data_IF_420211804719
#
_entry.id   IF_420211804719
#
_cell.length_a   1.000
_cell.length_b   1.000
_cell.length_c   1.000
_cell.angle_alpha   90.00
_cell.angle_beta   90.00
_cell.angle_gamma   90.00
#
_symmetry.space_group_name_H-M   'P 1'
#
loop_
_entity.id
_entity.type
_entity.pdbx_description
1 polymer ?
#
# COMPACT_ATOMS: atom_id res chain seq x y z
N UNK A 1 13.86 16.96 13.85
CA UNK A 1 14.64 15.81 12.77
C UNK A 1 14.32 15.32 11.48
N UNK A 2 15.81 15.08 10.93
CA UNK A 2 15.43 15.01 9.51
C UNK A 2 14.84 13.44 9.42
N UNK A 3 13.93 13.28 8.02
CA UNK A 3 13.15 12.37 8.00
C UNK A 3 14.67 10.72 7.27
N UNK A 4 14.02 9.60 7.87
CA UNK A 4 14.63 8.56 7.19
C UNK A 4 15.52 9.02 5.63
N UNK A 5 16.18 8.65 5.05
CA UNK A 5 16.27 8.55 3.60
C UNK A 5 15.19 7.72 2.45
N UNK A 6 14.50 7.04 2.93
CA UNK A 6 13.21 5.98 2.24
C UNK A 6 12.18 6.89 2.21
N UNK A 7 12.16 7.82 3.57
CA UNK A 7 11.13 8.95 3.44
C UNK A 7 10.83 9.52 2.55
N UNK A 8 12.16 10.01 2.61
CA UNK A 8 13.00 11.64 1.03
C UNK A 8 12.25 11.00 -0.28
N UNK A 9 13.07 9.77 0.27
CA UNK A 9 12.94 9.20 -1.13
C UNK A 9 11.33 8.58 -1.72
N UNK A 10 10.15 8.84 -0.88
CA UNK A 10 9.28 8.69 -1.41
C UNK A 10 8.11 10.12 -0.88
N UNK A 11 9.10 11.33 -0.50
CA UNK A 11 8.77 12.59 -0.53
C UNK A 11 8.08 13.10 0.28
N UNK A 12 8.36 12.32 1.63
CA UNK A 12 7.95 12.47 2.85
C UNK A 12 9.19 13.11 3.35
N UNK A 13 8.92 14.52 3.45
CA UNK A 13 10.12 15.36 3.76
C UNK A 13 10.12 15.79 5.25
N UNK A 14 8.90 15.98 5.70
CA UNK A 14 8.65 16.10 7.12
C UNK A 14 7.81 15.39 8.34
N UNK A 15 8.13 15.48 9.57
CA UNK A 15 7.60 14.94 10.86
C UNK A 15 6.68 15.81 10.56
N UNK A 16 5.38 15.75 11.35
CA UNK A 16 4.05 16.41 11.92
C UNK A 16 4.50 16.72 13.56
N UNK A 17 5.46 16.37 13.80
CA UNK A 17 5.74 16.55 15.85
C UNK A 17 7.30 17.01 15.31
N UNK A 18 7.80 17.81 16.11
CA UNK A 18 9.24 18.57 15.39
C UNK A 18 10.11 18.02 16.49
N UNK A 19 9.86 17.42 17.61
CA UNK A 19 10.72 17.36 18.87
C UNK A 19 11.13 15.87 19.59
N UNK A 20 10.07 15.08 18.35
CA UNK A 20 10.60 13.34 18.99
C UNK A 20 11.59 12.76 18.50
N UNK A 21 12.34 12.20 19.08
CA UNK A 21 13.87 11.21 18.61
C UNK A 21 12.84 10.31 18.11
N UNK A 22 14.11 9.22 17.47
CA UNK A 22 14.00 7.92 16.67
C UNK A 22 13.91 7.14 18.39
N UNK A 23 12.76 5.97 18.12
CA UNK A 23 12.60 5.37 19.05
C UNK A 23 12.99 3.37 18.34
N UNK A 24 13.61 2.67 18.97
CA UNK A 24 14.27 1.25 18.50
C UNK A 24 12.96 0.78 18.64
N UNK A 25 12.05 -0.30 17.81
CA UNK A 25 10.84 -0.58 17.82
C UNK A 25 10.94 -1.74 16.59
N UNK A 26 10.60 -2.79 17.00
CA UNK A 26 10.58 -4.28 16.16
C UNK A 26 8.88 -4.75 16.14
N UNK A 27 8.74 -5.50 14.94
CA UNK A 27 6.86 -5.83 15.10
C UNK A 27 7.05 -7.14 14.45
N UNK A 28 7.00 -8.19 15.15
CA UNK A 28 7.32 -9.67 14.91
C UNK A 28 6.02 -10.06 13.83
N UNK A 29 6.16 -10.19 12.93
CA UNK A 29 5.07 -10.40 11.85
C UNK A 29 5.29 -11.97 10.91
N UNK A 30 4.05 -12.11 11.03
CA UNK A 30 2.88 -12.14 10.98
C UNK A 30 2.03 -11.68 11.97
N UNK A 31 2.36 -12.03 13.27
CA UNK A 31 1.38 -12.12 14.05
C UNK A 31 1.54 -10.91 14.81
N UNK A 32 2.46 -10.29 15.06
CA UNK A 32 2.45 -8.69 15.83
C UNK A 32 1.75 -8.14 14.96
N UNK A 33 0.75 -7.72 13.99
CA UNK A 33 0.26 -7.26 12.85
C UNK A 33 -1.05 -7.97 12.31
N UNK A 34 -1.72 -7.25 12.97
CA UNK A 34 -3.22 -7.66 12.88
C UNK A 34 -3.87 -6.68 12.40
N UNK A 35 -4.79 -6.47 10.92
CA UNK A 35 -5.83 -5.75 10.39
C UNK A 35 -7.06 -6.56 10.16
N UNK A 36 -8.15 -5.69 10.88
CA UNK A 36 -9.66 -5.78 10.65
C UNK A 36 -10.33 -4.92 9.77
N UNK A 37 -10.76 -5.96 8.84
CA UNK A 37 -11.77 -4.71 7.70
C UNK A 37 -12.84 -4.08 8.38
N UNK A 38 -13.03 -2.62 8.36
CA UNK A 38 -14.01 -1.75 8.76
C UNK A 38 -15.79 -1.75 7.72
N UNK A 39 -16.99 -2.52 8.24
CA UNK A 39 -17.83 -2.45 7.86
C UNK A 39 -18.52 -1.53 8.27
N UNK A 40 -19.16 -0.75 8.06
CA UNK A 40 -20.28 0.39 8.33
C UNK A 40 -20.01 1.05 9.76
N UNK A 41 -18.34 0.77 10.13
CA UNK A 41 -17.52 1.79 11.27
C UNK A 41 -17.70 0.51 12.39
N UNK A 42 -18.03 -0.60 12.32
CA UNK A 42 -17.82 -1.50 12.56
C UNK A 42 -16.79 -2.48 12.37
N UNK A 43 -16.27 -3.24 13.44
CA UNK A 43 -14.98 -4.55 12.98
C UNK A 43 -16.02 -5.53 12.06
N UNK A 44 -15.67 -6.46 11.11
CA UNK A 44 -16.08 -7.45 10.20
C UNK A 44 -16.56 -8.19 10.76
N UNK A 45 -16.33 -9.07 12.23
CA UNK A 45 -16.42 -9.91 12.64
C UNK A 45 -17.47 -9.52 13.22
N UNK A 46 -18.02 -8.35 13.62
CA UNK A 46 -19.55 -7.98 14.23
C UNK A 46 -20.37 -7.74 12.97
N UNK A 47 -20.10 -8.01 11.55
CA UNK A 47 -21.43 -8.05 10.67
C UNK A 47 -22.36 -9.21 10.36
N UNK A 48 -23.08 -9.13 10.60
CA UNK A 48 -24.36 -10.25 10.59
C UNK A 48 -25.25 -9.93 9.62
N UNK A 49 -25.41 -10.80 8.57
CA UNK A 49 -26.05 -10.97 7.85
C UNK A 49 -27.86 -11.14 7.46
N UNK A 50 -28.32 -11.68 6.41
CA UNK A 50 -29.53 -11.27 6.31
C UNK A 50 -30.06 -13.03 6.02
N UNK A 51 -31.37 -13.50 6.08
CA UNK A 51 -31.56 -15.19 5.83
C UNK A 51 -31.23 -14.90 4.15
N UNK A 52 -31.80 -14.18 3.92
CA UNK A 52 -32.01 -14.12 2.26
C UNK A 52 -30.68 -12.97 1.45
N UNK A 53 -30.34 -13.12 0.30
CA UNK A 53 -29.87 -12.20 -0.15
C UNK A 53 -28.99 -12.26 -1.66
N UNK A 54 -28.69 -11.53 -2.24
CA UNK A 54 -27.77 -12.10 -3.53
C UNK A 54 -26.51 -12.38 -3.28
N UNK A 55 -25.74 -12.10 -2.41
CA UNK A 55 -24.55 -12.30 -1.98
C UNK A 55 -24.67 -12.99 -1.02
N UNK A 56 -23.81 -14.48 -0.82
CA UNK A 56 -23.52 -14.82 0.09
C UNK A 56 -22.02 -14.54 0.95
N UNK A 57 -21.86 -13.78 2.19
CA UNK A 57 -21.19 -13.33 3.02
C UNK A 57 -20.18 -14.40 3.88
N UNK A 58 -19.04 -14.19 3.90
CA UNK A 58 -17.95 -14.59 4.38
C UNK A 58 -17.20 -13.85 4.93
N UNK A 59 -16.51 -14.68 6.66
CA UNK A 59 -15.12 -13.72 7.39
C UNK A 59 -14.06 -14.87 6.77
N UNK A 60 -13.12 -14.23 5.97
CA UNK A 60 -12.16 -14.66 5.93
C UNK A 60 -11.00 -13.79 6.61
N UNK A 61 -10.14 -15.21 7.98
CA UNK A 61 -9.53 -15.11 8.62
C UNK A 61 -8.11 -15.73 8.04
N UNK A 62 -7.34 -14.79 7.24
CA UNK A 62 -5.80 -15.44 6.49
C UNK A 62 -4.57 -14.72 8.08
N UNK A 63 -3.53 -15.74 7.60
CA UNK A 63 -2.33 -15.14 8.83
C UNK A 63 -1.38 -15.74 7.62
N UNK A 64 -0.34 -14.87 7.79
CA UNK A 64 1.00 -15.25 6.22
C UNK A 64 1.41 -14.99 4.89
N UNK A 65 -0.38 -15.55 4.48
CA UNK A 65 -0.40 -15.77 2.95
C UNK A 65 -0.85 -14.85 2.26
N UNK A 66 -0.26 -14.99 0.70
CA UNK A 66 -0.84 -13.79 -0.10
C UNK A 66 -2.09 -13.82 -0.41
N UNK A 67 -2.51 -12.60 -0.77
CA UNK A 67 -3.82 -12.57 -0.69
C UNK A 67 -4.78 -13.38 -1.74
N UNK A 68 -4.08 -13.43 -3.15
CA UNK A 68 -4.51 -13.42 -4.39
C UNK A 68 -4.70 -15.23 -4.60
N UNK A 69 -3.67 -15.95 -3.49
CA UNK A 69 -3.47 -17.25 -3.22
C UNK A 69 -4.50 -17.81 -2.41
N UNK A 70 -4.59 -17.14 -1.21
CA UNK A 70 -6.00 -17.34 -0.62
C UNK A 70 -6.91 -17.20 -0.87
N UNK A 71 -7.59 -16.50 -1.71
CA UNK A 71 -8.92 -16.69 -2.71
C UNK A 71 -8.62 -17.55 -3.92
N UNK A 72 -7.49 -17.76 -4.70
CA UNK A 72 -7.86 -18.71 -5.67
C UNK A 72 -7.95 -20.30 -4.75
N UNK A 73 -7.79 -20.61 -2.91
CA UNK A 73 -7.80 -21.57 -2.70
C UNK A 73 -9.60 -21.07 -2.30
N UNK A 74 -9.69 -20.46 -1.48
CA UNK A 74 -11.31 -20.31 -1.05
C UNK A 74 -12.66 -20.54 -2.25
N UNK A 75 -12.21 -20.02 -3.28
CA UNK A 75 -12.58 -20.24 -4.52
C UNK A 75 -13.03 -21.63 -4.93
N UNK A 76 -11.87 -22.55 -4.95
CA UNK A 76 -11.93 -24.15 -5.14
C UNK A 76 -12.95 -24.39 -4.19
N UNK A 77 -12.84 -24.17 -2.81
CA UNK A 77 -13.60 -24.75 -2.00
C UNK A 77 -14.73 -24.49 -2.04
N UNK A 78 -15.25 -22.95 -2.29
CA UNK A 78 -16.74 -22.30 -2.46
C UNK A 78 -17.12 -22.51 -4.22
N UNK A 79 -16.64 -23.59 -4.86
CA UNK A 79 -17.18 -23.63 -5.95
C UNK A 79 -17.22 -22.25 -7.06
N UNK A 80 -16.88 -21.03 -6.44
CA UNK A 80 -17.93 -19.81 -7.21
C UNK A 80 -16.39 -18.98 -7.10
N UNK A 81 -16.82 -17.98 -7.98
CA UNK A 81 -15.87 -16.87 -8.38
C UNK A 81 -16.01 -15.78 -6.84
N UNK A 82 -14.99 -15.35 -6.38
CA UNK A 82 -14.96 -14.63 -5.15
C UNK A 82 -15.02 -13.20 -5.22
N UNK A 83 -15.63 -12.46 -4.53
CA UNK A 83 -15.41 -11.00 -4.62
C UNK A 83 -15.12 -10.65 -3.23
N UNK A 84 -14.30 -9.19 -3.31
CA UNK A 84 -13.95 -8.76 -1.62
C UNK A 84 -13.55 -7.57 -2.25
N UNK A 85 -13.51 -6.51 -0.88
CA UNK A 85 -13.85 -4.84 -1.31
C UNK A 85 -11.99 -4.67 -1.55
N UNK A 86 -10.75 -5.01 -0.88
CA UNK A 86 -9.57 -4.73 -0.99
C UNK A 86 -8.68 -6.05 -0.71
N UNK A 87 -7.57 -5.75 -1.73
CA UNK A 87 -6.65 -6.48 -0.83
C UNK A 87 -5.95 -6.35 0.18
N UNK A 88 -5.44 -7.21 1.31
CA UNK A 88 -4.73 -6.57 2.66
C UNK A 88 -3.37 -7.71 2.49
N UNK A 89 -2.51 -7.09 3.19
CA UNK A 89 -1.30 -7.52 3.54
C UNK A 89 -0.80 -9.01 3.88
N UNK A 90 0.07 -9.41 2.87
CA UNK A 90 0.70 -11.04 3.06
C UNK A 90 1.27 -11.33 4.44
N UNK A 91 1.77 -9.95 4.93
CA UNK A 91 2.59 -10.23 6.33
C UNK A 91 2.40 -9.71 7.34
N UNK A 92 0.94 -10.57 7.32
CA UNK A 92 -0.18 -10.02 8.59
C UNK A 92 -1.26 -11.09 8.65
N UNK A 93 -1.64 -10.91 10.14
CA UNK A 93 -3.05 -11.87 10.48
C UNK A 93 -4.04 -10.88 9.85
N UNK A 94 -5.38 -11.35 8.78
CA UNK A 94 -5.56 -9.99 8.23
C UNK A 94 -6.98 -10.82 8.45
N UNK A 95 -8.49 -9.94 8.78
CA UNK A 95 -9.58 -10.19 9.03
C UNK A 95 -10.49 -9.62 7.65
N UNK A 96 -11.25 -10.14 6.93
CA UNK A 96 -12.33 -9.42 5.85
C UNK A 96 -13.53 -10.17 5.39
N UNK A 97 -14.29 -9.22 4.99
CA UNK A 97 -15.37 -9.61 4.21
C UNK A 97 -15.15 -10.20 2.48
N UNK A 98 -15.14 -11.55 2.44
CA UNK A 98 -15.43 -11.97 1.25
C UNK A 98 -16.98 -12.22 0.43
N UNK A 99 -17.28 -12.17 -0.87
CA UNK A 99 -18.56 -12.59 -1.06
C UNK A 99 -18.51 -13.75 -2.02
N UNK A 100 -19.50 -14.30 -2.59
CA UNK A 100 -19.98 -14.76 -3.84
C UNK A 100 -21.57 -14.50 -4.17
N UNK A 101 -21.56 -14.50 -5.47
CA UNK A 101 -22.77 -14.57 -5.68
C UNK A 101 -23.78 -16.00 -5.17
N UNK A 102 -24.82 -15.53 -4.76
CA UNK A 102 -25.96 -16.62 -4.25
C UNK A 102 -26.18 -18.12 -5.52
N UNK A 103 -25.97 -18.86 -4.41
CA UNK A 103 -26.60 -20.27 -5.61
C UNK A 103 -27.31 -20.96 -4.49
N UNK A 104 -28.70 -20.33 -5.06
CA UNK A 104 -30.43 -21.53 -4.33
C UNK A 104 -30.43 -22.57 -4.96
N UNK A 105 -29.16 -23.45 -5.80
CA UNK A 105 -29.15 -24.66 -5.15
C UNK A 105 -28.21 -25.57 -4.37
N UNK A 106 -27.45 -24.87 -4.02
CA UNK A 106 -26.28 -25.31 -2.91
C UNK A 106 -26.29 -24.43 -1.35
N UNK A 107 -26.33 -25.21 -0.53
CA UNK A 107 -26.29 -24.76 0.83
C UNK A 107 -24.84 -24.26 1.10
N UNK A 108 -24.61 -22.88 1.84
CA UNK A 108 -23.27 -22.36 2.21
C UNK A 108 -22.40 -23.27 3.13
N UNK A 109 -20.88 -23.01 2.54
CA UNK A 109 -19.99 -23.99 3.49
C UNK A 109 -20.34 -22.94 4.63
N UNK A 110 -20.66 -23.30 6.66
CA UNK A 110 -20.73 -22.83 7.34
C UNK A 110 -19.94 -22.10 7.72
N UNK A 111 -18.51 -23.27 7.59
CA UNK A 111 -16.90 -22.91 8.00
C UNK A 111 -16.09 -23.99 7.68
N UNK A 112 -15.02 -23.65 6.60
CA UNK A 112 -13.54 -23.79 6.54
C UNK A 112 -12.16 -23.23 7.30
N UNK A 113 -11.25 -24.57 7.52
CA UNK A 113 -10.36 -24.06 8.06
C UNK A 113 -8.94 -24.83 7.64
N UNK A 114 -8.13 -23.94 7.55
CA UNK A 114 -6.39 -24.71 6.73
C UNK A 114 -5.81 -24.13 8.08
N UNK A 115 -4.23 -24.43 7.76
CA UNK A 115 -3.09 -23.32 8.79
C UNK A 115 -2.69 -22.26 8.39
N UNK A 116 -3.52 -21.45 7.07
CA UNK A 116 -2.83 -20.24 6.77
C UNK A 116 -4.35 -19.27 6.54
N UNK A 117 -5.19 -19.96 6.42
CA UNK A 117 -6.67 -19.37 6.54
C UNK A 117 -8.20 -20.36 7.40
N UNK A 118 -9.02 -19.06 7.37
CA UNK A 118 -10.02 -20.25 7.52
C UNK A 118 -11.36 -18.65 7.31
N UNK A 119 -12.61 -19.46 6.64
CA UNK A 119 -14.03 -18.59 6.21
C UNK A 119 -14.61 -19.66 6.96
N UNK A 120 -15.59 -18.78 7.50
CA UNK A 120 -16.95 -18.57 8.10
C UNK A 120 -17.94 -17.77 7.99
N UNK A 121 -19.29 -18.41 7.35
CA UNK A 121 -20.40 -18.35 6.67
C UNK A 121 -21.02 -17.12 7.71
N UNK A 122 -21.48 -16.04 7.17
CA UNK A 122 -22.12 -15.06 7.90
C UNK A 122 -23.69 -14.40 7.88
N UNK A 123 -23.83 -15.26 6.63
CA UNK A 123 -25.55 -14.93 6.17
C UNK A 123 -25.07 -13.87 4.81
N UNK A 124 -26.44 -13.52 4.37
CA UNK A 124 -26.40 -12.99 3.31
C UNK A 124 -26.26 -11.49 3.12
N UNK A 125 -26.59 -10.58 1.73
CA UNK A 125 -26.16 -9.23 1.64
C UNK A 125 -26.90 -9.22 0.76
N UNK A 126 -28.23 -7.99 0.38
CA UNK A 126 -28.95 -7.85 -0.97
C UNK A 126 -28.02 -6.96 -1.92
N UNK A 127 -27.03 -5.92 -0.77
CA UNK A 127 -26.35 -4.85 -1.53
C UNK A 127 -24.88 -4.98 -1.34
N UNK A 128 -24.02 -4.29 -1.88
CA UNK A 128 -22.90 -4.21 -1.44
C UNK A 128 -22.24 -3.89 -0.46
N UNK A 129 -21.28 -4.33 0.48
CA UNK A 129 -21.07 -3.91 1.79
C UNK A 129 -19.91 -2.51 1.81
N UNK A 130 -20.31 -1.58 2.65
CA UNK A 130 -19.32 -0.56 2.76
C UNK A 130 -18.31 -0.21 3.79
N UNK A 131 -17.16 -0.56 3.40
CA UNK A 131 -16.04 -0.70 3.59
C UNK A 131 -15.63 0.98 4.07
N UNK A 132 -15.47 0.85 5.43
CA UNK A 132 -15.40 2.38 5.98
C UNK A 132 -13.64 2.63 6.40
N UNK A 133 -13.12 1.28 6.50
CA UNK A 133 -11.99 1.41 6.98
C UNK A 133 -11.46 0.56 7.45
N UNK A 134 -10.01 0.49 8.35
CA UNK A 134 -9.36 -1.33 8.88
C UNK A 134 -8.97 -0.52 10.12
N UNK A 135 -9.08 -1.60 11.27
CA UNK A 135 -8.25 -1.69 12.23
C UNK A 135 -7.56 -2.23 12.78
N UNK A 136 -6.48 -1.79 13.14
CA UNK A 136 -5.47 -2.33 13.00
C UNK A 136 -4.82 -2.52 14.88
N UNK A 137 -4.19 -3.67 15.05
CA UNK A 137 -3.99 -4.24 16.19
C UNK A 137 -2.28 -4.91 15.75
N UNK A 138 -1.61 -3.73 16.30
CA UNK A 138 -0.12 -3.66 16.42
C UNK A 138 0.85 -4.26 17.42
N UNK A 139 1.43 -5.24 17.46
CA UNK A 139 2.44 -5.36 18.89
C UNK A 139 3.77 -4.92 18.33
N UNK A 140 4.07 -4.23 19.81
CA UNK A 140 5.05 -3.28 19.18
C UNK A 140 6.63 -3.50 20.74
N UNK A 141 7.62 -4.31 19.94
CA UNK A 141 8.72 -4.67 20.67
C UNK A 141 10.00 -3.31 21.02
N UNK A 142 10.18 -3.27 22.01
CA UNK A 142 10.66 -2.13 22.27
C UNK A 142 10.98 -1.63 23.87
N UNK A 143 12.32 -1.59 24.18
CA UNK A 143 12.72 -0.55 25.40
C UNK A 143 12.17 0.56 25.89
N UNK A 144 11.61 1.70 24.98
CA UNK A 144 11.22 2.65 24.89
C UNK A 144 9.48 2.68 25.10
N UNK A 145 9.09 1.75 26.21
CA UNK A 145 7.27 2.17 26.22
C UNK A 145 7.24 3.50 26.47
N UNK A 146 7.21 4.12 28.04
CA UNK A 146 7.23 5.30 28.49
C UNK A 146 6.80 6.29 27.03
N UNK A 147 7.82 6.58 26.15
CA UNK A 147 8.11 7.11 25.23
C UNK A 147 6.79 7.36 24.09
N UNK A 148 6.42 5.81 24.01
CA UNK A 148 5.26 5.42 22.78
C UNK A 148 4.33 6.27 23.87
N UNK A 149 4.10 5.53 24.90
CA UNK A 149 3.10 6.27 26.24
C UNK A 149 2.72 7.60 25.76
N UNK A 150 3.43 8.73 26.07
CA UNK A 150 3.54 9.85 25.81
C UNK A 150 3.49 10.30 24.52
N UNK A 151 3.93 10.02 23.53
CA UNK A 151 3.56 10.37 22.08
C UNK A 151 2.33 9.64 21.50
N UNK A 152 1.52 8.45 21.89
CA UNK A 152 0.09 8.41 22.14
C UNK A 152 -0.65 9.35 22.80
N UNK A 153 -0.25 10.12 24.13
CA UNK A 153 -0.89 10.81 24.56
C UNK A 153 -1.18 12.77 23.83
N UNK A 154 0.23 12.71 23.21
CA UNK A 154 -0.17 13.83 22.52
C UNK A 154 -0.88 14.01 21.42
N UNK A 155 -1.02 12.68 20.14
CA UNK A 155 -1.72 12.13 19.61
C UNK A 155 -3.12 12.18 20.18
N UNK A 156 -3.67 11.60 21.15
CA UNK A 156 -4.95 11.80 21.24
C UNK A 156 -5.77 13.62 21.54
N UNK A 157 -5.13 14.22 21.82
CA UNK A 157 -5.25 15.68 22.17
C UNK A 157 -5.49 16.45 20.56
N UNK A 158 -4.84 15.50 19.64
CA UNK A 158 -4.79 16.41 18.08
C UNK A 158 -4.71 15.28 17.21
N UNK A 159 -5.86 14.12 17.08
CA UNK A 159 -5.92 13.04 16.41
C UNK A 159 -5.85 12.92 14.80
N UNK A 160 -5.09 14.21 14.42
CA UNK A 160 -4.87 14.10 12.82
C UNK A 160 -3.06 13.90 12.53
N UNK A 161 -3.14 13.10 11.54
CA UNK A 161 -1.68 12.79 10.89
C UNK A 161 -1.47 13.40 9.46
N UNK A 162 -0.46 13.85 8.82
CA UNK A 162 -0.48 14.02 7.48
C UNK A 162 -1.23 12.54 6.35
N UNK A 163 -1.61 12.47 5.84
CA UNK A 163 -2.36 11.90 4.97
C UNK A 163 -1.38 11.15 3.69
N UNK A 164 -0.29 11.19 4.15
CA UNK A 164 0.85 10.18 3.44
C UNK A 164 0.39 9.27 2.43
N UNK A 165 0.83 9.12 1.49
CA UNK A 165 0.61 7.81 0.59
C UNK A 165 1.80 6.89 1.12
N UNK A 166 1.38 5.56 1.64
CA UNK A 166 2.34 5.25 2.57
C UNK A 166 3.46 4.05 1.45
N UNK A 167 3.98 3.22 1.98
CA UNK A 167 5.30 2.54 1.77
C UNK A 167 4.58 1.48 0.54
N UNK A 168 3.75 0.61 0.69
CA UNK A 168 3.18 -0.29 0.20
C UNK A 168 3.08 0.17 -1.07
N UNK A 169 2.48 1.37 -1.30
CA UNK A 169 2.29 2.44 -2.35
C UNK A 169 3.16 1.77 -3.73
N UNK A 170 4.85 2.13 -3.30
CA UNK A 170 5.76 2.25 -3.99
C UNK A 170 6.71 1.41 -3.60
N UNK A 171 6.30 0.01 -3.18
CA UNK A 171 7.17 -1.00 -3.20
C UNK A 171 7.42 -1.44 -0.97
N UNK A 172 6.99 -2.11 -0.05
CA UNK A 172 7.72 -2.15 0.66
C UNK A 172 9.27 -2.91 0.88
N UNK A 173 9.63 -3.52 -0.15
CA UNK A 173 11.12 -4.22 -0.58
C UNK A 173 11.81 -3.58 -1.45
N UNK A 174 11.41 -3.05 -2.39
CA UNK A 174 11.90 -2.15 -3.63
C UNK A 174 11.02 -1.19 -3.76
N UNK A 175 11.16 0.34 -2.51
CA UNK A 175 9.94 1.47 -2.82
C UNK A 175 10.30 1.81 -4.16
N UNK A 176 10.31 1.95 -5.24
CA UNK A 176 10.90 2.68 -6.45
C UNK A 176 9.66 2.67 -7.56
N UNK A 177 8.73 1.92 -7.18
CA UNK A 177 7.44 1.69 -8.58
C UNK A 177 7.37 3.72 -8.98
N UNK A 178 7.28 4.59 -8.10
CA UNK A 178 6.98 5.62 -8.53
C UNK A 178 8.01 6.32 -9.26
N UNK A 179 9.86 5.43 -9.45
CA UNK A 179 10.66 6.16 -10.17
C UNK A 179 10.59 5.56 -11.63
N UNK A 180 9.95 4.34 -11.71
CA UNK A 180 8.94 3.65 -13.03
C UNK A 180 8.39 4.49 -13.54
N UNK A 181 7.10 5.09 -12.31
CA UNK A 181 6.10 5.63 -13.13
C UNK A 181 6.84 7.20 -13.95
N UNK A 182 7.62 7.72 -13.36
CA UNK A 182 8.53 8.72 -13.68
C UNK A 182 8.97 8.28 -15.32
N UNK A 183 9.77 7.30 -15.17
CA UNK A 183 10.24 6.77 -16.51
C UNK A 183 9.36 6.44 -17.62
N UNK A 184 8.45 5.71 -17.08
CA UNK A 184 7.19 5.71 -18.24
C UNK A 184 6.24 7.28 -19.11
N UNK A 185 6.21 7.87 -17.75
CA UNK A 185 5.71 8.80 -18.04
C UNK A 185 6.45 10.29 -19.27
N UNK A 186 7.65 9.95 -19.00
CA UNK A 186 8.78 10.30 -19.92
C UNK A 186 9.14 9.42 -21.12
N UNK A 187 8.33 8.84 -21.09
CA UNK A 187 8.93 7.36 -22.49
C UNK A 187 9.94 6.66 -22.06
N UNK A 188 10.85 7.12 -21.29
CA UNK A 188 12.02 6.14 -21.48
C UNK A 188 11.69 5.03 -20.72
N UNK A 189 11.98 3.63 -21.66
CA UNK A 189 11.32 2.42 -21.85
C UNK A 189 12.44 2.13 -21.25
N UNK A 190 13.47 2.37 -21.89
CA UNK A 190 14.78 1.50 -20.92
C UNK A 190 14.99 1.56 -19.70
N UNK A 191 15.10 2.75 -19.33
CA UNK A 191 15.35 3.21 -17.62
C UNK A 191 14.01 2.65 -17.04
N UNK A 192 12.56 2.54 -17.36
CA UNK A 192 11.54 1.70 -16.69
C UNK A 192 11.86 0.41 -16.70
N UNK A 193 12.25 0.20 -17.76
CA UNK A 193 12.67 -1.77 -17.95
C UNK A 193 13.31 -2.43 -16.81
N UNK A 194 14.73 -1.42 -16.78
CA UNK A 194 16.18 -1.77 -16.16
C UNK A 194 15.24 -1.29 -14.82
N UNK A 195 14.62 -0.90 -14.57
CA UNK A 195 14.37 -0.40 -12.99
C UNK A 195 13.72 -1.35 -12.13
N UNK A 196 12.65 -1.97 -13.15
CA UNK A 196 12.19 -3.04 -12.19
C UNK A 196 12.66 -4.62 -12.11
N UNK A 197 13.90 -4.76 -13.46
CA UNK A 197 15.14 -5.90 -13.36
C UNK A 197 16.44 -5.84 -12.54
N UNK A 198 16.80 -4.47 -12.24
CA UNK A 198 17.78 -4.24 -12.05
C UNK A 198 18.42 -4.14 -10.74
N UNK A 199 17.85 -2.65 -10.13
CA UNK A 199 18.80 -1.97 -8.71
C UNK A 199 18.25 -2.71 -7.52
N UNK A 200 19.45 -3.88 -7.17
CA UNK A 200 19.31 -4.04 -5.79
C UNK A 200 18.94 -3.56 -4.73
N UNK A 201 17.58 -3.85 -3.72
CA UNK A 201 18.03 -3.20 -2.71
C UNK A 201 18.40 -3.94 -1.86
N UNK A 202 19.05 -3.34 -0.22
CA UNK A 202 19.19 -4.03 0.90
C UNK A 202 18.68 -4.96 1.69
N UNK A 203 16.98 -4.76 1.44
CA UNK A 203 16.07 -5.56 1.66
C UNK A 203 16.08 -7.04 1.18
N UNK A 204 16.58 -7.15 -0.41
CA UNK A 204 16.92 -8.35 -0.77
C UNK A 204 17.84 -9.33 -0.45
N UNK A 205 17.54 -10.68 -0.66
CA UNK A 205 18.44 -11.76 -0.57
C UNK A 205 19.81 -11.26 -1.08
N UNK A 206 20.91 -11.90 -0.99
CA UNK A 206 22.03 -11.77 -1.48
C UNK A 206 21.79 -12.44 -3.15
N UNK A 207 21.50 -13.57 -2.90
CA UNK A 207 21.00 -14.37 -4.13
C UNK A 207 20.03 -13.73 -5.30
N UNK A 208 19.47 -12.76 -4.73
CA UNK A 208 18.65 -11.79 -5.69
C UNK A 208 19.04 -10.76 -6.14
N UNK A 209 19.96 -10.09 -4.71
CA UNK A 209 20.69 -9.17 -5.35
C UNK A 209 22.09 -9.29 -6.58
N UNK A 210 22.80 -10.30 -6.29
CA UNK A 210 23.49 -10.88 -7.53
C UNK A 210 22.94 -11.36 -8.98
N UNK A 211 21.92 -12.17 -9.03
CA UNK A 211 20.84 -12.59 -9.53
C UNK A 211 20.65 -10.67 -10.77
N UNK A 212 20.12 -9.85 -10.20
CA UNK A 212 19.98 -8.00 -10.31
C UNK A 212 21.22 -7.96 -11.66
N UNK A 213 22.65 -7.95 -10.49
CA UNK A 213 23.35 -7.09 -10.73
C UNK A 213 23.67 -8.07 -12.25
N UNK A 214 23.46 -9.10 -12.21
CA UNK A 214 24.32 -9.82 -13.66
C UNK A 214 22.87 -9.18 -15.01
N UNK A 215 22.28 -9.12 -14.54
CA UNK A 215 20.85 -8.33 -15.30
C UNK A 215 21.41 -7.04 -15.72
N UNK A 216 21.81 -6.52 -14.99
CA UNK A 216 22.58 -5.26 -15.33
C UNK A 216 23.52 -5.26 -16.60
N UNK A 217 24.87 -6.43 -16.32
CA UNK A 217 25.81 -6.64 -17.21
C UNK A 217 25.23 -7.53 -18.62
N UNK A 218 23.94 -7.69 -18.81
CA UNK A 218 23.55 -7.94 -20.19
C UNK A 218 22.91 -8.91 -20.72
N UNK A 219 23.70 -10.31 -20.08
CA UNK A 219 23.31 -11.15 -20.61
C UNK A 219 22.16 -12.03 -19.62
N UNK A 220 20.65 -11.64 -20.52
CA UNK A 220 19.48 -11.74 -20.54
C UNK A 220 19.16 -12.99 -20.81
N UNK A 221 19.80 -13.92 -22.03
CA UNK A 221 19.75 -15.57 -22.12
C UNK A 221 20.14 -16.55 -20.83
N UNK A 222 21.03 -16.30 -20.21
CA UNK A 222 21.60 -17.10 -19.29
C UNK A 222 21.01 -16.77 -17.94
N UNK A 223 20.89 -15.30 -17.75
CA UNK A 223 20.38 -15.14 -16.76
C UNK A 223 18.79 -15.40 -15.81
N UNK A 224 17.76 -15.31 -17.18
CA UNK A 224 16.59 -15.62 -17.09
C UNK A 224 16.10 -17.19 -16.33
N UNK A 225 17.45 -17.74 -16.91
CA UNK A 225 17.19 -19.38 -16.26
C UNK A 225 17.69 -19.32 -14.61
N UNK A 226 18.16 -18.36 -14.02
CA UNK A 226 18.62 -18.31 -12.64
C UNK A 226 17.47 -17.45 -11.78
N UNK A 227 16.19 -16.52 -12.56
CA UNK A 227 15.73 -15.87 -12.00
C UNK A 227 14.46 -16.89 -11.15
N UNK A 228 13.82 -16.91 -9.81
CA UNK A 228 13.07 -17.68 -9.32
C UNK A 228 11.98 -17.91 -10.18
N UNK A 229 11.03 -18.93 -9.96
CA UNK A 229 9.64 -18.96 -10.90
C UNK A 229 8.42 -17.95 -9.38
N UNK A 230 8.83 -17.80 -8.70
CA UNK A 230 8.33 -16.30 -8.28
C UNK A 230 7.83 -15.08 -8.77
N UNK A 231 9.15 -14.60 -9.45
CA UNK A 231 9.29 -13.25 -9.88
C UNK A 231 8.65 -13.69 -11.95
N UNK A 232 7.81 -13.63 -12.00
CA UNK A 232 6.82 -13.86 -12.76
C UNK A 232 6.63 -12.84 -13.27
N UNK A 233 6.75 -11.54 -13.13
CA UNK A 233 6.87 -10.05 -13.73
C UNK A 233 8.45 -10.47 -14.66
N UNK A 234 9.16 -9.87 -13.74
CA UNK A 234 10.77 -9.81 -13.97
C UNK A 234 10.74 -10.36 -15.45
N UNK A 235 10.69 -11.76 -15.12
CA UNK A 235 10.70 -12.90 -16.32
C UNK A 235 10.20 -13.08 -17.55
N UNK A 236 8.92 -12.52 -17.06
CA UNK A 236 8.13 -12.27 -18.44
C UNK A 236 8.69 -10.90 -19.27
N UNK A 237 8.95 -9.41 -18.99
CA UNK A 237 9.43 -9.02 -19.19
C UNK A 237 10.61 -9.18 -20.36
N UNK A 238 11.49 -10.24 -19.74
CA UNK A 238 12.73 -10.53 -20.01
C UNK A 238 12.69 -11.38 -21.22
N UNK A 239 11.69 -12.42 -21.02
CA UNK A 239 11.09 -12.80 -22.20
C UNK A 239 10.52 -12.09 -23.58
N UNK A 240 9.84 -11.12 -23.42
CA UNK A 240 9.11 -10.22 -24.25
C UNK A 240 10.22 -9.25 -24.77
N UNK A 241 11.54 -8.83 -23.91
CA UNK A 241 12.31 -8.32 -24.80
C UNK A 241 13.26 -9.56 -25.76
N UNK A 242 13.81 -10.24 -25.46
CA UNK A 242 14.14 -11.48 -26.12
C UNK A 242 13.70 -11.13 -27.80
N UNK A 243 12.34 -11.70 -27.09
CA UNK A 243 11.33 -12.39 -28.60
C UNK A 243 11.44 -11.04 -29.37
N UNK A 244 11.01 -9.80 -28.85
CA UNK A 244 11.05 -8.33 -29.67
C UNK A 244 12.15 -7.35 -29.92
N UNK A 245 13.06 -7.70 -29.31
CA UNK A 245 14.38 -6.70 -28.67
C UNK A 245 13.61 -5.22 -29.13
N UNK A 246 12.92 -5.07 -27.99
CA UNK A 246 12.18 -3.61 -27.36
C UNK A 246 11.94 -3.61 -26.42
N UNK A 247 12.76 -2.43 -25.52
CA UNK A 247 11.79 -2.49 -24.30
C UNK A 247 10.20 -2.10 -24.05
N UNK A 248 9.73 -1.11 -25.05
CA UNK A 248 8.67 -0.93 -24.92
C UNK A 248 7.84 -1.82 -25.30
N UNK A 249 7.81 -2.68 -26.47
CA UNK A 249 6.91 -3.94 -26.51
C UNK A 249 7.32 -4.91 -25.57
N UNK A 250 8.00 -4.77 -24.58
CA UNK A 250 8.18 -5.84 -23.42
C UNK A 250 7.41 -4.97 -22.01
N UNK A 251 7.33 -4.06 -21.63
CA UNK A 251 6.54 -3.30 -21.26
C UNK A 251 4.79 -3.12 -21.38
N UNK A 252 5.06 -3.14 -22.45
CA UNK A 252 3.17 -3.31 -23.37
C UNK A 252 2.41 -4.32 -22.62
N UNK A 253 3.40 -5.38 -22.74
CA UNK A 253 3.19 -6.97 -22.62
C UNK A 253 3.19 -6.97 -21.26
N UNK A 254 3.71 -6.40 -20.18
CA UNK A 254 3.51 -6.73 -19.11
C UNK A 254 2.77 -7.37 -18.08
N UNK A 255 2.93 -8.20 -17.16
CA UNK A 255 1.66 -8.29 -16.24
C UNK A 255 1.28 -7.40 -15.48
N UNK A 256 1.81 -6.47 -14.61
CA UNK A 256 1.75 -5.66 -13.73
C UNK A 256 1.16 -4.68 -14.94
N UNK A 257 -0.19 -3.77 -14.22
CA UNK A 257 -0.57 -2.98 -15.03
C UNK A 257 0.41 -1.62 -15.41
N UNK A 258 0.57 -0.71 -16.28
CA UNK A 258 1.18 0.38 -16.08
C UNK A 258 0.69 1.25 -15.25
N UNK A 259 -0.40 1.36 -15.42
CA UNK A 259 -1.28 2.76 -14.49
C UNK A 259 -0.82 2.42 -13.32
N UNK A 260 -0.49 1.39 -12.56
CA UNK A 260 -0.01 0.91 -11.11
C UNK A 260 1.29 1.62 -10.87
N UNK A 261 2.29 2.23 -11.72
CA UNK A 261 3.36 3.00 -11.62
C UNK A 261 3.53 4.43 -11.38
N UNK A 262 2.07 4.88 -12.64
CA UNK A 262 1.79 5.84 -13.12
C UNK A 262 1.41 6.80 -12.04
N UNK A 263 0.55 6.06 -11.32
CA UNK A 263 -0.55 6.10 -9.95
C UNK A 263 0.64 6.17 -8.68
N UNK A 264 1.59 5.91 -8.89
CA UNK A 264 2.93 6.02 -7.59
C UNK A 264 3.26 6.99 -7.82
N UNK A 265 4.08 7.39 -9.48
CA UNK A 265 4.32 8.88 -9.11
C UNK A 265 3.44 9.84 -8.95
N UNK A 266 2.24 9.91 -9.41
CA UNK A 266 1.45 11.19 -8.54
C UNK A 266 0.90 10.95 -7.32
N UNK A 267 1.41 9.77 -6.59
CA UNK A 267 1.48 9.77 -4.62
C UNK A 267 2.60 10.19 -4.07
N UNK A 268 3.77 10.16 -5.40
CA UNK A 268 5.00 10.94 -4.89
C UNK A 268 4.88 12.52 -5.10
N UNK A 269 4.25 12.88 -6.22
CA UNK A 269 4.22 14.00 -6.20
C UNK A 269 3.03 15.19 -4.98
N UNK A 270 2.01 14.07 -4.27
CA UNK A 270 1.32 14.36 -3.69
C UNK A 270 2.27 14.56 -2.20
N UNK A 271 3.20 13.39 -2.09
CA UNK A 271 3.79 13.38 -0.48
C UNK A 271 4.82 14.50 -0.74
N UNK A 272 5.20 15.00 -1.69
CA UNK A 272 5.71 16.44 -1.58
C UNK A 272 5.55 17.58 -1.56
N UNK A 273 4.08 17.91 -2.00
CA UNK A 273 3.53 18.59 -1.80
C UNK A 273 2.80 18.80 -0.54
N UNK A 274 2.17 17.89 -0.11
CA UNK A 274 1.90 17.59 1.28
C UNK A 274 3.25 18.21 2.42
N UNK A 275 3.92 17.88 2.18
CA UNK A 275 5.04 17.83 2.81
C UNK A 275 5.88 19.37 3.09
N UNK A 276 5.57 20.19 1.76
CA UNK A 276 5.75 21.61 1.46
C UNK A 276 4.80 22.39 2.61
N UNK A 277 3.67 21.95 1.94
CA UNK A 277 2.57 22.60 2.83
C UNK A 277 2.20 22.25 4.05
N UNK A 278 3.16 21.47 4.94
CA UNK A 278 2.71 21.08 6.22
C UNK A 278 2.38 22.04 7.33
N UNK A 279 3.27 22.60 7.33
CA UNK A 279 3.70 23.81 8.49
C UNK A 279 2.13 24.78 8.37
N UNK A 280 1.75 25.15 6.93
CA UNK A 280 0.36 25.91 6.89
C UNK A 280 -0.70 25.33 7.14
N UNK A 281 -0.68 23.54 6.56
CA UNK A 281 -1.42 23.14 6.84
C UNK A 281 -1.88 22.89 8.67
N UNK A 282 -1.24 22.50 9.54
CA UNK A 282 -0.82 22.26 10.60
C UNK A 282 -1.93 22.96 11.45
N UNK A 283 -1.83 24.21 11.23
CA UNK A 283 -2.41 25.62 11.75
C UNK A 283 -3.71 25.80 11.68
N UNK A 284 -4.34 24.89 10.68
CA UNK A 284 -6.01 24.82 10.38
C UNK A 284 -6.07 23.99 11.16
N UNK A 285 -8.21 24.45 12.23
CA UNK A 285 -8.27 24.10 13.01
C UNK A 285 -9.19 22.87 12.33
N UNK A 286 -9.85 22.62 11.42
CA UNK A 286 -10.71 22.37 10.59
C UNK A 286 -9.96 21.33 9.81
N UNK A 287 -9.19 20.52 10.16
CA UNK A 287 -8.26 19.32 9.66
C UNK A 287 -8.94 18.14 8.41
N UNK A 288 -10.41 17.70 8.92
CA UNK A 288 -11.57 17.18 8.45
C UNK A 288 -11.64 17.47 6.85
N UNK A 289 -11.68 18.60 6.60
CA UNK A 289 -12.05 19.06 5.09
C UNK A 289 -11.08 19.72 4.27
N UNK A 290 -9.99 19.76 4.79
CA UNK A 290 -8.84 20.37 3.86
C UNK A 290 -8.07 18.96 2.75
N UNK A 291 -9.06 18.98 1.19
CA UNK A 291 -8.66 18.84 0.18
C UNK A 291 -7.03 19.43 -0.63
N UNK A 292 -5.81 18.08 -0.70
CA UNK A 292 -4.93 18.88 -1.57
C UNK A 292 -5.83 18.18 -3.35
N UNK A 293 -5.47 19.11 -4.27
CA UNK A 293 -5.62 18.71 -5.68
C UNK A 293 -4.10 18.73 -6.20
N UNK A 294 -3.89 17.73 -6.46
CA UNK A 294 -2.28 17.72 -7.78
C UNK A 294 -2.86 17.66 -9.18
N UNK A 295 -2.70 18.80 -9.80
CA UNK A 295 -3.67 19.08 -11.35
C UNK A 295 -2.66 18.31 -12.29
N UNK A 296 -3.02 17.59 -13.05
CA UNK A 296 -2.68 17.23 -14.54
C UNK A 296 -2.11 18.32 -15.16
N UNK A 297 -2.76 19.73 -15.37
CA UNK A 297 -1.96 21.11 -16.20
C UNK A 297 -1.19 21.69 -15.10
N UNK A 298 -0.28 21.97 -15.79
CA UNK A 298 0.79 22.84 -14.80
C UNK A 298 -0.07 24.10 -14.55
N UNK A 299 -0.60 24.63 -15.44
CA UNK A 299 -1.75 25.94 -15.67
C UNK A 299 -2.66 25.96 -13.91
N UNK A 300 -3.14 24.92 -13.71
CA UNK A 300 -3.66 24.73 -12.62
C UNK A 300 -3.24 24.87 -10.99
N UNK A 301 -2.13 24.39 -11.55
CA UNK A 301 -1.12 24.37 -9.42
C UNK A 301 -0.76 25.71 -9.24
N UNK A 302 -1.00 25.97 -8.15
CA UNK A 302 -0.65 26.84 -7.02
C UNK A 302 0.97 26.84 -6.92
N UNK A 303 1.40 27.63 -6.35
CA UNK A 303 2.86 28.07 -6.33
C UNK A 303 4.04 26.74 -5.80
N UNK A 304 3.60 26.18 -5.30
CA UNK A 304 3.88 24.78 -4.58
C UNK A 304 4.14 23.49 -5.68
N UNK A 305 2.96 23.87 -6.11
CA UNK A 305 2.62 22.81 -7.02
C UNK A 305 3.79 23.05 -8.67
N UNK A 306 3.73 24.21 -9.07
CA UNK A 306 4.86 24.96 -9.98
C UNK A 306 6.31 24.55 -9.56
N UNK A 307 6.78 24.98 -9.00
CA UNK A 307 7.83 24.50 -8.34
C UNK A 307 7.83 23.01 -8.28
N UNK A 308 7.23 22.18 -7.61
CA UNK A 308 7.41 20.71 -8.17
C UNK A 308 7.29 19.93 -9.04
N UNK A 309 6.76 20.53 -9.68
CA UNK A 309 6.70 20.11 -11.42
C UNK A 309 7.77 20.80 -12.15
N UNK A 310 8.49 22.17 -11.69
CA UNK A 310 9.55 22.44 -12.26
C UNK A 310 11.11 21.55 -11.85
N UNK A 311 11.01 21.39 -10.39
CA UNK A 311 12.00 20.37 -9.60
C UNK A 311 11.82 19.32 -10.71
N UNK A 312 10.59 18.72 -10.85
CA UNK A 312 10.84 17.24 -11.47
C UNK A 312 10.70 17.00 -12.87
N UNK A 313 11.05 18.18 -13.57
CA UNK A 313 10.88 18.49 -15.09
C UNK A 313 9.67 17.74 -15.52
N UNK A 314 8.37 18.50 -15.07
CA UNK A 314 7.02 17.76 -15.94
C UNK A 314 6.56 19.10 -16.36
N UNK A 315 6.42 18.32 -17.37
CA UNK A 315 6.47 19.31 -18.87
C UNK A 315 4.86 19.13 -19.03
N UNK A 316 4.18 20.06 -20.52
CA UNK A 316 2.68 19.98 -20.72
C UNK A 316 2.60 18.48 -21.45
N UNK A 317 1.22 18.21 -21.06
CA UNK A 317 0.94 16.74 -21.52
C UNK A 317 1.79 15.73 -20.90
N UNK A 318 2.70 16.01 -19.91
CA UNK A 318 3.37 14.77 -19.39
C UNK A 318 2.31 13.56 -18.65
N UNK A 319 1.08 14.10 -17.92
CA UNK A 319 0.46 12.82 -17.35
C UNK A 319 -0.63 11.86 -18.50
N UNK A 320 -0.35 12.15 -20.04
CA UNK A 320 -1.09 11.64 -21.28
C UNK A 320 -0.10 10.50 -22.03
N UNK A 321 -0.62 8.90 -21.67
CA UNK A 321 0.83 8.10 -21.82
C UNK A 321 -0.14 7.65 -23.37
N UNK A 322 0.22 8.18 -24.43
CA UNK A 322 -0.77 7.56 -25.18
C UNK A 322 -0.62 6.16 -26.20
N UNK A 323 0.48 6.05 -25.68
CA UNK A 323 1.37 4.50 -26.51
C UNK A 323 0.49 3.34 -25.62
N UNK A 324 -0.06 4.06 -24.39
CA UNK A 324 -0.73 2.82 -23.29
C UNK A 324 -2.30 3.32 -23.25
N UNK A 325 -2.92 4.37 -24.23
CA UNK A 325 -4.07 5.12 -24.44
C UNK A 325 -4.45 5.11 -22.45
N UNK A 326 -3.32 5.80 -21.69
CA UNK A 326 -3.63 6.05 -20.38
C UNK A 326 -4.00 7.44 -20.68
N UNK A 327 -4.89 8.15 -20.03
CA UNK A 327 -4.60 9.66 -19.58
C UNK A 327 -4.75 9.75 -17.84
N UNK A 328 -4.41 10.28 -17.28
CA UNK A 328 -4.21 10.14 -15.99
C UNK A 328 -5.55 11.34 -15.59
N UNK A 329 -5.44 11.33 -14.09
CA UNK A 329 -6.75 11.90 -13.79
C UNK A 329 -6.22 13.08 -12.52
N UNK A 330 -6.30 14.58 -12.10
CA UNK A 330 -6.03 15.41 -11.05
C UNK A 330 -6.18 14.01 -9.80
N UNK A 331 -4.65 14.20 -9.49
CA UNK A 331 -4.84 13.08 -7.83
C UNK A 331 -5.47 14.17 -6.59
N UNK A 332 -6.51 14.17 -6.12
CA UNK A 332 -7.25 14.21 -4.85
C UNK A 332 -7.26 13.30 -3.99
N UNK A 333 -7.19 14.21 -2.52
CA UNK A 333 -6.73 13.49 -1.05
C UNK A 333 -7.01 14.50 -0.40
N UNK A 334 -7.33 13.95 1.13
CA UNK A 334 -7.47 14.36 1.92
C UNK A 334 -6.00 15.14 2.60
N UNK A 335 -5.57 15.88 2.85
CA UNK A 335 -4.50 16.24 3.49
C UNK A 335 -3.99 15.72 4.91
N UNK A 336 -5.03 15.35 5.65
CA UNK A 336 -4.92 14.84 7.10
C UNK A 336 -6.07 13.18 7.12
N UNK A 337 -5.04 12.22 8.13
CA UNK A 337 -5.81 11.22 8.31
C UNK A 337 -6.13 11.41 9.87
N UNK A 338 -7.52 10.93 10.03
CA UNK A 338 -7.92 10.38 11.81
C UNK A 338 -7.11 9.86 12.16
N UNK A 339 -6.99 9.43 13.30
CA UNK A 339 -6.80 8.12 13.67
C UNK A 339 -8.10 8.31 15.09
N UNK A 340 -8.85 7.29 14.29
CA UNK A 340 -9.75 7.36 15.85
C UNK A 340 -9.43 5.47 16.39
N UNK A 341 -10.26 5.49 17.61
CA UNK A 341 -10.25 5.03 19.07
C UNK A 341 -8.67 4.10 18.78
N UNK A 342 -7.73 5.41 19.16
CA UNK A 342 -6.25 5.18 19.02
C UNK A 342 -6.18 4.76 20.84
N UNK A 343 -5.36 3.53 21.16
CA UNK A 343 -5.32 3.00 22.52
C UNK A 343 -3.39 2.16 22.48
N UNK A 344 -2.82 2.39 23.67
CA UNK A 344 -1.76 1.62 23.83
C UNK A 344 -2.22 0.10 25.08
N UNK A 345 -1.61 -0.84 25.26
CA UNK A 345 -1.77 -1.28 25.98
C UNK A 345 -0.68 -1.91 26.66
N UNK A 346 0.12 -1.40 27.45
CA UNK A 346 1.31 -1.03 28.40
C UNK A 346 1.70 -2.68 28.90
N UNK A 347 0.70 -3.33 29.21
CA UNK A 347 1.35 -4.79 29.20
C UNK A 347 1.63 -5.96 28.24
N UNK A 348 1.23 -5.51 26.90
CA UNK A 348 0.96 -6.68 25.76
C UNK A 348 2.28 -5.50 25.17
N UNK A 349 2.20 -4.40 25.46
CA UNK A 349 3.10 -3.71 24.07
C UNK A 349 1.86 -3.39 22.48
N UNK A 350 0.95 -3.75 22.91
CA UNK A 350 0.24 -3.67 21.35
C UNK A 350 -0.52 -2.18 21.45
N UNK A 351 0.12 -1.41 20.39
CA UNK A 351 -0.82 -0.40 19.45
C UNK A 351 -1.99 -0.82 18.94
N UNK A 352 -3.62 -0.09 19.37
CA UNK A 352 -4.94 -0.14 18.65
C UNK A 352 -5.02 1.42 17.94
N UNK A 353 -5.92 0.85 17.13
CA UNK A 353 -6.39 2.31 16.11
C UNK A 353 -7.24 1.93 14.83
N UNK A 354 -7.86 2.71 14.60
CA UNK A 354 -8.79 2.50 13.17
C UNK A 354 -8.24 3.73 12.48
N UNK A 355 -8.14 3.50 11.29
CA UNK A 355 -8.14 4.10 9.95
C UNK A 355 -9.40 3.94 9.28
N UNK A 356 -9.75 5.67 8.69
CA UNK A 356 -10.56 5.43 7.43
C UNK A 356 -10.10 4.85 6.12
N UNK A 357 -10.44 4.48 5.12
CA UNK A 357 -10.45 3.74 3.91
C UNK A 357 -9.91 4.64 2.63
N UNK A 358 -8.48 4.13 2.70
CA UNK A 358 -7.29 4.55 1.61
C UNK A 358 -6.12 5.44 2.82
N UNK A 359 -6.10 5.18 4.35
CA UNK A 359 -4.73 5.84 4.96
C UNK A 359 -4.16 4.40 5.48
N UNK A 360 -2.90 4.78 5.81
CA UNK A 360 -2.08 3.76 5.79
C UNK A 360 -0.88 3.87 6.99
N UNK A 361 -1.44 2.75 7.99
CA UNK A 361 -1.05 2.60 9.41
C UNK A 361 0.44 2.89 9.46
N UNK A 362 1.23 2.60 8.61
CA UNK A 362 2.73 2.65 8.27
C UNK A 362 3.20 4.17 8.63
N UNK A 363 2.18 5.15 8.46
CA UNK A 363 2.39 6.60 8.07
C UNK A 363 2.21 7.04 10.02
N UNK A 364 1.04 6.22 10.55
CA UNK A 364 1.06 6.62 12.18
C UNK A 364 2.47 6.01 12.74
N UNK A 365 2.75 4.54 12.26
CA UNK A 365 3.91 4.09 13.25
C UNK A 365 5.67 4.94 12.19
N UNK A 366 5.32 5.56 11.35
CA UNK A 366 6.54 6.61 11.02
C UNK A 366 6.66 7.57 11.80
N UNK A 367 5.35 8.48 12.27
CA UNK A 367 5.67 9.07 13.20
C UNK A 367 5.77 9.37 14.80
N UNK A 368 5.36 7.81 15.27
CA UNK A 368 5.76 7.25 16.30
C UNK A 368 7.54 6.69 16.74
N UNK A 369 7.81 5.96 15.43
CA UNK A 369 9.16 5.06 15.29
C UNK A 369 10.08 6.23 14.80
N UNK A 370 9.64 7.21 14.34
CA UNK A 370 11.30 7.93 13.33
C UNK A 370 12.29 7.44 12.88
N UNK A 371 12.10 5.82 13.15
CA UNK A 371 13.36 4.91 12.52
C UNK A 371 13.37 4.17 11.00
N UNK A 372 14.10 3.36 10.90
CA UNK A 372 14.17 2.73 9.60
C UNK A 372 12.62 2.23 9.10
N UNK A 373 12.11 2.66 8.30
CA UNK A 373 10.77 1.88 7.43
C UNK A 373 10.84 0.71 7.35
N UNK A 374 11.98 -0.19 7.49
CA UNK A 374 12.37 -1.45 6.81
C UNK A 374 11.70 -2.19 8.52
N UNK A 375 11.42 -1.68 9.60
CA UNK A 375 11.75 -2.69 10.95
C UNK A 375 10.13 -2.55 11.20
N UNK A 376 9.09 -1.43 10.04
CA UNK A 376 7.47 -1.50 10.64
C UNK A 376 6.88 -1.85 9.33
N UNK A 377 7.22 -1.43 8.47
CA UNK A 377 6.33 -1.90 7.10
C UNK A 377 6.48 -3.41 6.44
#
# INVERSE_FOLDING_TARGET
MTPHEIDIALGMERYYYDDWKEIDVTIDRPDGFKVIEEIDFKPAQEWKGEIYGKYAIYLLTKRGIDHFTAISEVQKILRSKVRYIGIKDANAITIQLIYILTDNNREPINEYQTPNFQIKFLGFASKKLNHTGNIFEISLTTPYVNSIVERIKQIIIEPYLPAFVGYQRFGTRRPITHVIGRYLLRKDWESAFYSILTYPFLSESKDIASIRKMISDGDFKEVIKLIPSKFKQEKLLIKNYIKFNSYYLALKNSFIPISLYLDAYQSYLFNLYLSRKLDEYRKIKDKDNIIIKIPTYFGDCDEICKQIYLDEGIERGFFKLKEFKISLKDFIRKAFMKIRNLQFNEKTGTISFTLDRGMYATILLREIIRGDPRKFT
#
